data_IF_791225569694
#
_entry.id   IF_791225569694
#
_cell.length_a   1.000
_cell.length_b   1.000
_cell.length_c   1.000
_cell.angle_alpha   90.00
_cell.angle_beta   90.00
_cell.angle_gamma   90.00
#
_symmetry.space_group_name_H-M   'P 1'
#
loop_
_entity.id
_entity.type
_entity.pdbx_description
1 polymer ?
#
# COMPACT_ATOMS: atom_id res chain seq x y z
N UNK A 1 -11.26 8.33 1.42
CA UNK A 1 -11.41 7.48 1.36
C UNK A 1 -12.09 7.17 -0.43
N UNK A 2 -11.42 5.87 -0.59
CA UNK A 2 -11.63 5.03 -1.71
C UNK A 2 -13.00 3.85 -1.95
N UNK A 3 -13.65 4.13 -3.06
CA UNK A 3 -14.95 3.48 -3.12
C UNK A 3 -15.17 2.61 -4.56
N UNK A 4 -14.93 1.47 -4.55
CA UNK A 4 -15.05 0.95 -6.24
C UNK A 4 -16.58 -0.03 -6.02
N UNK A 5 -16.99 0.26 -7.16
CA UNK A 5 -18.52 -0.55 -7.46
C UNK A 5 -18.15 -1.49 -8.52
N UNK A 6 -18.50 -2.21 -8.77
CA UNK A 6 -18.59 -3.71 -9.09
C UNK A 6 -17.48 -3.97 -10.67
N UNK A 7 -16.63 -3.40 -10.05
CA UNK A 7 -15.22 -3.25 -11.21
C UNK A 7 -14.63 -4.60 -11.43
N UNK A 8 -14.53 -4.56 -12.71
CA UNK A 8 -13.86 -5.40 -13.63
C UNK A 8 -12.44 -5.28 -14.62
N UNK A 9 -11.43 -5.96 -14.93
CA UNK A 9 -10.84 -5.98 -15.80
C UNK A 9 -10.09 -7.13 -16.45
N UNK A 10 -10.12 -7.05 -17.91
CA UNK A 10 -9.50 -8.26 -18.49
C UNK A 10 -8.70 -7.90 -19.40
N UNK A 11 -7.63 -8.75 -19.47
CA UNK A 11 -6.36 -8.70 -20.93
C UNK A 11 -6.92 -9.85 -21.81
N UNK A 12 -6.57 -9.63 -23.31
CA UNK A 12 -6.51 -10.19 -23.99
C UNK A 12 -8.03 -10.94 -24.12
N UNK A 13 -7.48 -12.40 -23.64
CA UNK A 13 -8.77 -13.40 -23.42
C UNK A 13 -8.91 -14.15 -22.52
N UNK A 14 -8.02 -13.41 -21.04
CA UNK A 14 -8.46 -13.87 -19.65
C UNK A 14 -8.56 -12.64 -18.76
N UNK A 15 -10.16 -12.67 -17.72
CA UNK A 15 -10.57 -11.91 -17.20
C UNK A 15 -9.81 -11.79 -15.59
N UNK A 16 -8.81 -10.98 -15.40
CA UNK A 16 -8.01 -10.58 -14.63
C UNK A 16 -9.00 -10.70 -12.62
N UNK A 17 -9.53 -9.21 -13.04
CA UNK A 17 -10.93 -9.01 -11.67
C UNK A 17 -12.05 -8.83 -12.42
N UNK A 18 -13.31 -9.58 -11.88
CA UNK A 18 -14.62 -9.74 -11.95
C UNK A 18 -15.12 -9.15 -10.20
N UNK A 19 -16.05 -8.09 -11.28
CA UNK A 19 -17.08 -8.08 -10.24
C UNK A 19 -16.73 -7.37 -8.83
N UNK A 20 -15.43 -6.62 -8.35
CA UNK A 20 -15.13 -6.15 -7.15
C UNK A 20 -15.97 -4.61 -6.48
N UNK A 21 -16.42 -5.07 -5.58
CA UNK A 21 -17.15 -3.66 -4.54
C UNK A 21 -15.94 -3.79 -3.57
N UNK A 22 -15.48 -2.66 -3.25
CA UNK A 22 -14.70 -2.25 -1.34
C UNK A 22 -14.98 -0.98 -1.73
N UNK A 23 -14.63 -1.15 -0.24
CA UNK A 23 -14.29 0.55 0.23
C UNK A 23 -13.01 0.69 1.15
N UNK A 24 -12.39 1.39 0.74
CA UNK A 24 -10.96 1.80 1.36
C UNK A 24 -10.88 3.26 2.64
N UNK A 25 -10.81 2.42 3.64
CA UNK A 25 -11.49 3.92 4.49
C UNK A 25 -10.21 4.59 5.15
N UNK A 26 -10.94 5.68 5.24
CA UNK A 26 -9.25 6.78 5.74
C UNK A 26 -9.30 6.81 7.05
N UNK A 27 -7.70 6.99 7.23
CA UNK A 27 -7.24 7.09 9.04
C UNK A 27 -7.20 4.94 8.71
N UNK A 28 -7.26 4.33 8.12
CA UNK A 28 -7.04 3.26 7.96
C UNK A 28 -6.20 2.75 7.27
N UNK A 29 -5.01 1.27 7.58
CA UNK A 29 -4.46 0.61 6.65
C UNK A 29 -5.53 -0.39 6.34
N UNK A 30 -6.00 -0.45 5.12
CA UNK A 30 -6.39 -1.38 4.37
C UNK A 30 -5.39 -2.27 3.01
N UNK A 31 -5.78 -3.69 3.75
CA UNK A 31 -4.62 -4.43 3.02
C UNK A 31 -6.12 -5.18 1.44
N UNK A 32 -5.24 -5.26 0.83
CA UNK A 32 -5.76 -6.00 -0.19
C UNK A 32 -5.06 -7.80 -0.13
N UNK A 33 -5.04 -8.72 0.36
CA UNK A 33 -4.33 -9.92 0.50
C UNK A 33 -4.96 -10.85 -0.64
N UNK A 34 -4.28 -12.30 -0.97
CA UNK A 34 -4.61 -13.26 -1.71
C UNK A 34 -3.53 -14.16 -2.07
N UNK A 35 -3.48 -14.98 -2.57
CA UNK A 35 -1.85 -15.65 -3.26
C UNK A 35 -1.44 -15.04 -4.88
N UNK A 36 -0.18 -15.10 -5.20
CA UNK A 36 0.41 -14.74 -6.11
C UNK A 36 -0.64 -14.88 -7.09
N UNK A 37 -0.89 -14.10 -8.24
CA UNK A 37 -2.04 -13.69 -9.31
C UNK A 37 -3.24 -13.90 -9.03
N UNK A 38 -3.66 -13.97 -8.05
CA UNK A 38 -5.08 -13.43 -7.42
C UNK A 38 -5.43 -11.98 -7.89
N UNK A 39 -4.92 -11.00 -8.88
CA UNK A 39 -5.62 -9.75 -9.25
C UNK A 39 -5.18 -8.92 -7.98
N UNK A 40 -4.30 -8.79 -7.12
CA UNK A 40 -4.04 -7.30 -6.29
C UNK A 40 -2.98 -6.42 -6.94
N UNK A 41 -2.13 -6.43 -7.68
CA UNK A 41 -1.61 -6.41 -8.82
C UNK A 41 -2.38 -5.11 -9.43
N UNK A 42 -3.17 -6.01 -10.03
CA UNK A 42 -4.23 -5.87 -11.28
C UNK A 42 -5.24 -4.95 -10.48
N UNK A 43 -5.61 -5.09 -9.37
CA UNK A 43 -6.69 -4.04 -8.70
C UNK A 43 -5.79 -2.72 -8.21
N UNK A 44 -4.77 -2.85 -7.61
CA UNK A 44 -3.75 -1.55 -7.57
C UNK A 44 -4.10 -0.75 -8.36
N UNK A 45 -3.29 -1.13 -9.82
CA UNK A 45 -3.49 -0.50 -10.97
C UNK A 45 -4.25 0.08 -11.43
N UNK A 46 -5.34 -0.13 -11.49
CA UNK A 46 -6.66 0.23 -11.43
C UNK A 46 -7.08 1.57 -10.58
N UNK A 47 -6.98 1.62 -9.53
CA UNK A 47 -6.88 2.24 -8.44
C UNK A 47 -6.09 3.63 -8.34
N UNK A 48 -4.74 2.93 -9.27
CA UNK A 48 -3.73 4.25 -9.26
C UNK A 48 -4.03 4.88 -10.75
N UNK A 49 -5.20 4.53 -11.54
CA UNK A 49 -5.22 5.06 -12.95
C UNK A 49 -4.34 4.25 -14.23
N UNK A 50 -3.73 3.63 -13.91
CA UNK A 50 -2.64 2.93 -14.76
C UNK A 50 -3.23 1.99 -15.51
N UNK A 51 -4.20 1.32 -15.30
CA UNK A 51 -5.06 0.05 -16.07
C UNK A 51 -6.60 0.65 -16.38
N UNK A 52 -6.87 1.07 -17.15
CA UNK A 52 -8.81 1.47 -17.19
C UNK A 52 -9.48 0.26 -17.01
N UNK A 53 -10.57 0.37 -16.21
CA UNK A 53 -11.32 -0.15 -15.80
C UNK A 53 -12.25 -0.86 -16.63
N UNK A 54 -12.47 -2.53 -17.06
CA UNK A 54 -14.06 -2.53 -18.56
C UNK A 54 -14.87 -2.19 -18.24
N UNK A 55 -15.23 -2.81 -16.75
CA UNK A 55 -16.70 -2.05 -16.26
C UNK A 55 -16.77 -1.67 -14.87
N UNK A 56 -17.33 -0.67 -14.15
CA UNK A 56 -17.56 -0.87 -12.80
C UNK A 56 -17.43 0.99 -12.38
N UNK A 57 -17.18 1.23 -11.33
CA UNK A 57 -16.60 3.08 -10.95
C UNK A 57 -15.54 3.02 -9.93
N UNK A 58 -14.85 3.72 -9.82
CA UNK A 58 -14.15 4.34 -8.76
C UNK A 58 -14.11 5.48 -8.25
N UNK A 59 -14.12 6.10 -6.77
CA UNK A 59 -14.37 6.98 -6.57
C UNK A 59 -13.67 7.75 -5.83
N UNK A 60 -12.88 8.63 -5.73
CA UNK A 60 -11.89 9.02 -4.44
C UNK A 60 -12.77 10.30 -3.93
N UNK A 61 -12.89 9.76 -2.57
CA UNK A 61 -13.73 10.59 -1.63
C UNK A 61 -15.24 10.83 -2.80
N UNK A 62 -16.08 11.63 -2.90
CA UNK A 62 -17.07 11.72 -3.37
C UNK A 62 -17.25 11.52 -4.97
N UNK A 63 -15.41 11.73 -5.50
CA UNK A 63 -16.08 12.53 -7.15
C UNK A 63 -15.29 11.06 -7.82
N UNK A 64 -16.24 10.51 -8.79
CA UNK A 64 -16.04 10.01 -9.55
C UNK A 64 -14.96 10.03 -10.16
N UNK A 65 -14.01 8.93 -10.45
CA UNK A 65 -12.83 9.01 -11.19
C UNK A 65 -13.25 8.85 -12.70
N UNK A 66 -12.46 10.23 -13.34
CA UNK A 66 -13.19 9.88 -14.82
C UNK A 66 -11.48 10.38 -15.45
N UNK A 67 -11.30 9.46 -16.08
CA UNK A 67 -10.05 9.28 -17.14
C UNK A 67 -10.03 10.03 -17.90
N UNK A 68 -10.91 10.57 -18.75
CA UNK A 68 -10.95 11.91 -19.97
C UNK A 68 -10.66 13.20 -19.22
N UNK A 69 -10.44 13.44 -18.18
CA UNK A 69 -10.66 14.99 -17.66
C UNK A 69 -9.37 14.60 -16.98
N UNK A 70 -8.25 15.35 -17.37
CA UNK A 70 -6.70 15.56 -17.79
C UNK A 70 -6.48 15.94 -16.27
N UNK A 71 -7.08 17.25 -16.34
CA UNK A 71 -6.64 18.13 -15.24
C UNK A 71 -7.11 17.46 -13.72
N UNK A 72 -8.27 16.95 -13.51
CA UNK A 72 -8.65 16.26 -12.67
C UNK A 72 -7.91 15.20 -12.21
N UNK A 73 -7.37 14.54 -13.69
CA UNK A 73 -5.98 13.15 -13.18
C UNK A 73 -4.83 13.89 -12.78
N UNK A 74 -4.46 14.83 -12.81
CA UNK A 74 -2.86 15.58 -12.82
C UNK A 74 -3.43 15.83 -11.17
N UNK A 75 -4.06 16.79 -10.65
CA UNK A 75 -4.57 17.19 -9.86
C UNK A 75 -4.82 15.86 -8.71
N UNK A 76 -5.45 14.74 -8.99
CA UNK A 76 -5.34 13.27 -8.22
C UNK A 76 -4.16 12.49 -8.12
N UNK A 77 -3.25 12.79 -9.04
CA UNK A 77 -1.84 12.28 -9.43
C UNK A 77 -0.99 12.53 -7.94
N UNK A 78 -0.93 14.27 -7.78
CA UNK A 78 -0.09 15.05 -6.86
C UNK A 78 -0.60 14.44 -5.13
N UNK A 79 -1.65 14.26 -5.17
CA UNK A 79 -2.88 13.47 -3.80
C UNK A 79 -2.40 11.80 -3.56
N UNK A 80 -1.52 11.13 -4.72
CA UNK A 80 -1.23 9.91 -4.26
C UNK A 80 0.07 9.74 -4.30
N UNK A 81 0.38 8.46 -2.83
CA UNK A 81 1.95 8.64 -2.69
C UNK A 81 1.92 6.73 -2.98
N UNK A 82 3.08 6.56 -3.71
CA UNK A 82 3.07 5.08 -3.69
C UNK A 82 4.56 4.71 -3.27
N UNK A 83 4.64 3.54 -2.78
CA UNK A 83 5.93 2.51 -2.11
C UNK A 83 5.85 1.26 -2.73
N UNK A 84 6.75 0.89 -4.20
CA UNK A 84 6.76 -0.22 -4.88
C UNK A 84 7.40 -1.16 -3.86
N UNK A 85 7.36 -2.18 -4.32
CA UNK A 85 8.07 -3.50 -3.90
C UNK A 85 9.48 -3.38 -3.65
N UNK A 86 10.32 -3.05 -5.10
CA UNK A 86 11.22 -2.85 -5.20
C UNK A 86 11.93 -1.19 -4.93
N UNK A 87 11.51 -0.66 -3.98
CA UNK A 87 11.53 0.46 -3.56
C UNK A 87 11.46 1.77 -4.47
N UNK A 88 12.05 1.11 -5.92
CA UNK A 88 11.87 1.86 -6.81
C UNK A 88 13.12 3.57 -7.08
N UNK A 89 13.71 3.65 -6.35
CA UNK A 89 15.04 4.62 -5.98
C UNK A 89 15.62 4.79 -7.46
N UNK A 90 15.88 6.13 -7.53
CA UNK A 90 16.96 6.63 -8.04
C UNK A 90 18.45 6.54 -8.06
N UNK A 91 18.93 5.34 -8.65
CA UNK A 91 20.34 4.96 -8.43
C UNK A 91 21.17 5.98 -8.36
N UNK A 92 21.03 7.19 -9.18
CA UNK A 92 21.97 8.33 -8.96
C UNK A 92 21.82 9.30 -8.50
N UNK A 93 20.83 9.58 -7.84
CA UNK A 93 20.69 10.44 -6.68
C UNK A 93 20.76 9.81 -5.26
N UNK A 94 20.61 11.15 -4.51
CA UNK A 94 21.02 10.57 -2.80
C UNK A 94 19.59 10.31 -2.25
N UNK A 95 19.98 10.18 -0.77
CA UNK A 95 18.44 9.98 -0.10
C UNK A 95 17.39 11.74 -0.49
N UNK A 96 18.03 12.30 -0.31
CA UNK A 96 17.80 13.74 0.28
C UNK A 96 16.60 13.69 -1.65
N UNK A 97 17.76 14.06 -2.40
CA UNK A 97 17.00 13.85 -3.64
C UNK A 97 15.88 13.51 -4.14
N UNK A 98 15.93 11.64 -3.82
CA UNK A 98 15.18 10.80 -4.27
C UNK A 98 13.75 11.45 -3.81
N UNK A 99 13.78 11.83 -2.47
CA UNK A 99 12.61 12.39 -1.54
C UNK A 99 12.29 14.16 -2.40
N UNK A 100 13.07 15.06 -2.46
CA UNK A 100 13.06 15.87 -3.07
C UNK A 100 12.06 15.78 -4.46
N UNK A 101 12.45 14.67 -5.15
CA UNK A 101 12.06 14.39 -6.54
C UNK A 101 10.57 14.57 -7.27
N UNK A 102 9.65 14.66 -5.83
CA UNK A 102 7.88 14.88 -6.21
C UNK A 102 7.63 16.05 -6.22
N UNK A 103 8.28 16.78 -4.97
CA UNK A 103 8.31 18.13 -4.85
C UNK A 103 8.71 19.12 -5.58
N UNK A 104 10.24 18.98 -6.66
CA UNK A 104 10.47 19.16 -7.45
C UNK A 104 9.86 19.68 -9.01
N UNK A 105 8.57 18.68 -9.09
CA UNK A 105 8.13 18.08 -9.72
C UNK A 105 6.30 18.65 -10.27
N UNK A 106 6.03 18.95 -9.12
CA UNK A 106 4.85 19.05 -8.38
C UNK A 106 4.83 20.42 -7.62
N UNK A 107 5.60 20.67 -6.68
CA UNK A 107 5.48 21.88 -5.91
C UNK A 107 6.12 23.00 -6.95
N UNK A 108 5.19 24.31 -6.08
CA UNK A 108 5.91 25.60 -6.77
C UNK A 108 6.85 26.26 -5.52
N UNK A 109 7.17 25.57 -4.98
CA UNK A 109 7.86 26.07 -3.67
C UNK A 109 9.37 26.42 -3.76
N UNK A 110 9.60 27.15 -2.91
CA UNK A 110 11.57 27.32 -3.27
C UNK A 110 11.84 26.04 -2.69
N UNK A 111 13.41 26.28 -2.72
CA UNK A 111 14.57 25.04 -3.36
C UNK A 111 14.35 25.09 -1.79
N UNK A 112 14.74 26.36 -0.93
CA UNK A 112 15.11 25.72 0.80
C UNK A 112 13.38 25.16 1.53
N UNK A 113 12.96 25.56 0.77
CA UNK A 113 11.33 25.10 1.42
C UNK A 113 11.17 23.76 1.23
N UNK A 114 11.38 23.22 -0.02
CA UNK A 114 11.45 21.86 -0.20
C UNK A 114 12.69 21.16 0.73
N UNK A 115 13.83 21.35 0.50
CA UNK A 115 14.94 21.26 1.43
C UNK A 115 13.92 20.47 2.85
N UNK A 116 13.71 21.94 3.75
CA UNK A 116 13.14 21.69 4.87
C UNK A 116 12.14 20.51 5.05
N UNK A 117 11.56 20.31 3.83
CA UNK A 117 10.25 19.41 4.08
C UNK A 117 10.65 17.97 3.59
N UNK A 118 11.60 17.79 3.03
CA UNK A 118 12.49 16.78 2.44
C UNK A 118 12.88 16.09 4.39
N UNK A 119 13.78 17.01 4.74
CA UNK A 119 14.50 17.03 6.03
C UNK A 119 13.51 16.30 7.18
N UNK A 120 12.71 17.01 7.19
CA UNK A 120 11.58 17.02 8.20
C UNK A 120 10.59 15.37 7.77
N UNK A 121 10.70 14.96 6.59
CA UNK A 121 9.99 13.65 5.96
C UNK A 121 11.26 12.55 6.89
N UNK A 122 12.87 13.00 6.60
CA UNK A 122 13.87 12.12 6.61
C UNK A 122 14.02 11.85 8.50
N UNK A 123 13.68 12.93 8.99
CA UNK A 123 13.39 12.62 10.35
C UNK A 123 12.26 11.88 10.75
N UNK A 124 11.28 11.95 9.94
CA UNK A 124 10.13 11.02 10.60
C UNK A 124 9.89 9.54 10.00
N UNK A 125 10.67 9.31 9.37
CA UNK A 125 10.90 7.88 8.68
C UNK A 125 12.57 7.19 9.26
N UNK A 126 13.42 8.20 10.60
CA UNK A 126 14.29 7.65 11.03
C UNK A 126 15.49 7.30 10.14
N UNK A 127 15.84 8.50 9.09
CA UNK A 127 17.13 8.20 8.29
C UNK A 127 17.88 9.64 8.73
N UNK A 128 18.46 10.22 9.94
CA UNK A 128 18.99 10.89 10.53
C UNK A 128 20.34 10.52 9.73
N UNK A 129 21.40 11.14 9.46
CA UNK A 129 22.47 11.24 8.97
C UNK A 129 22.31 10.73 7.82
N UNK A 130 21.54 10.36 6.43
CA UNK A 130 21.83 9.44 5.32
C UNK A 130 21.42 10.56 4.45
N UNK A 131 21.42 12.07 4.42
CA UNK A 131 20.85 12.94 3.65
C UNK A 131 21.45 12.71 1.72
N UNK A 132 22.97 12.78 2.41
CA UNK A 132 24.03 12.50 0.89
C UNK A 132 24.15 11.10 0.33
N UNK A 133 23.70 10.44 1.03
CA UNK A 133 24.05 8.61 0.47
C UNK A 133 22.78 8.45 -0.50
N UNK A 134 24.17 7.40 -1.43
CA UNK A 134 23.24 6.71 -2.87
C UNK A 134 22.83 5.92 -1.99
N UNK A 135 21.90 5.08 -3.13
CA UNK A 135 21.22 3.66 -2.54
C UNK A 135 21.87 2.59 -2.42
N UNK A 136 23.04 2.60 -3.03
CA UNK A 136 23.96 1.60 -3.09
C UNK A 136 24.54 1.75 -1.63
N UNK A 137 24.31 2.86 -0.87
CA UNK A 137 25.50 2.91 -0.02
C UNK A 137 24.45 2.94 1.57
N UNK A 138 23.24 2.32 1.25
CA UNK A 138 22.00 1.68 2.34
C UNK A 138 21.61 0.70 2.28
N UNK A 139 21.26 0.55 3.74
CA UNK A 139 20.70 -1.06 3.61
C UNK A 139 19.18 -1.12 3.12
N UNK A 140 18.87 -2.32 3.09
CA UNK A 140 16.99 -2.77 2.26
C UNK A 140 16.47 -2.00 3.08
N UNK A 141 16.41 -2.84 4.35
CA UNK A 141 15.31 -1.38 5.19
C UNK A 141 15.67 0.51 5.05
N UNK A 142 16.79 0.50 4.99
CA UNK A 142 16.86 2.16 4.72
C UNK A 142 16.07 2.30 3.24
N UNK A 143 16.34 1.61 2.17
CA UNK A 143 15.96 1.82 1.07
C UNK A 143 14.25 2.18 1.04
N UNK A 144 13.61 1.30 1.60
CA UNK A 144 12.30 1.08 1.87
C UNK A 144 11.79 2.29 2.61
N UNK A 145 12.70 2.85 4.02
CA UNK A 145 12.40 4.17 4.37
C UNK A 145 12.57 5.30 3.53
N UNK A 146 13.27 5.31 2.96
CA UNK A 146 13.74 6.47 1.46
C UNK A 146 12.04 6.51 0.80
N UNK A 147 11.66 5.32 0.31
CA UNK A 147 10.69 5.11 -1.02
C UNK A 147 9.41 5.67 -0.09
N UNK A 148 9.21 5.21 1.40
CA UNK A 148 8.14 5.68 2.76
C UNK A 148 8.12 7.37 2.22
N UNK A 149 9.23 8.08 2.49
CA UNK A 149 9.83 9.30 2.78
C UNK A 149 9.18 9.72 1.63
N UNK A 150 9.73 9.57 0.43
CA UNK A 150 9.33 9.97 -1.10
C UNK A 150 7.76 9.97 -1.12
N UNK A 151 7.44 9.53 -0.84
CA UNK A 151 5.93 8.61 -1.26
C UNK A 151 5.02 9.90 -0.26
N UNK A 152 5.26 10.48 0.86
CA UNK A 152 4.83 11.02 1.98
C UNK A 152 5.08 12.77 1.71
N UNK A 153 6.08 13.00 0.87
CA UNK A 153 6.68 14.18 0.91
C UNK A 153 5.63 15.02 0.35
N UNK A 154 4.81 14.69 -0.25
CA UNK A 154 3.65 15.77 -0.83
C UNK A 154 2.49 16.00 -0.02
N UNK A 155 2.33 15.09 1.09
CA UNK A 155 1.08 15.45 2.01
C UNK A 155 0.07 14.18 1.34
N UNK A 156 0.38 13.34 0.76
CA UNK A 156 -1.00 12.88 0.03
C UNK A 156 -1.66 12.45 0.64
N UNK A 157 -2.99 12.61 0.23
CA UNK A 157 -4.49 11.52 0.70
C UNK A 157 -4.71 10.38 0.73
N UNK A 158 -3.93 9.83 -0.50
CA UNK A 158 -3.85 8.35 -0.14
C UNK A 158 -2.57 7.85 -0.83
N UNK A 159 -2.06 6.72 -0.22
CA UNK A 159 -0.72 6.13 -0.16
C UNK A 159 -1.27 4.47 -0.25
N UNK A 160 -0.35 4.25 -1.63
CA UNK A 160 -0.30 2.83 -1.60
C UNK A 160 0.66 2.33 -2.14
N UNK A 161 0.61 1.14 -1.53
CA UNK A 161 1.90 0.14 -0.85
C UNK A 161 1.91 -1.12 -1.59
N UNK A 162 3.10 -1.95 -2.42
CA UNK A 162 2.93 -2.97 -2.55
C UNK A 162 3.60 -3.75 -2.62
N UNK A 163 3.95 -4.71 -1.53
CA UNK A 163 4.19 -5.27 -0.57
C UNK A 163 5.65 -4.54 -0.24
N UNK A 164 5.63 -3.57 0.68
CA UNK A 164 6.10 -2.65 1.30
C UNK A 164 7.57 -3.50 2.04
N UNK A 165 6.99 -4.39 2.68
CA UNK A 165 8.43 -5.16 3.70
C UNK A 165 9.31 -6.32 2.72
N UNK A 166 8.86 -6.84 1.61
CA UNK A 166 9.16 -7.54 1.04
C UNK A 166 10.47 -7.78 0.40
N UNK A 167 11.38 -9.06 0.74
CA UNK A 167 12.84 -8.99 0.78
C UNK A 167 13.70 -8.30 2.33
N UNK A 168 13.00 -8.19 2.84
CA UNK A 168 13.38 -7.84 4.66
C UNK A 168 13.33 -9.02 5.15
N UNK A 169 14.23 -8.70 6.40
CA UNK A 169 14.15 -9.91 7.29
C UNK A 169 13.33 -9.81 8.29
N UNK A 170 12.56 -10.61 9.21
CA UNK A 170 11.24 -10.23 9.94
C UNK A 170 10.93 -9.18 10.78
N UNK A 171 11.89 -9.05 11.58
CA UNK A 171 12.27 -8.01 12.32
C UNK A 171 11.95 -6.75 12.00
N UNK A 172 12.77 -6.13 10.58
CA UNK A 172 12.77 -5.25 9.61
C UNK A 172 11.40 -5.00 9.06
N UNK A 173 10.75 -5.98 8.67
CA UNK A 173 9.30 -6.00 7.71
C UNK A 173 8.22 -5.29 9.12
N UNK A 174 8.33 -5.58 10.51
CA UNK A 174 7.28 -5.29 10.74
C UNK A 174 7.48 -3.97 11.78
N UNK A 175 8.92 -3.50 11.43
CA UNK A 175 9.18 -2.15 11.69
C UNK A 175 8.76 -1.11 10.49
N UNK A 176 9.01 -1.68 9.25
CA UNK A 176 8.11 -0.95 7.93
C UNK A 176 6.64 -0.85 8.28
N UNK A 177 5.97 -2.06 8.59
CA UNK A 177 4.85 -2.45 8.46
C UNK A 177 3.78 -0.83 9.66
N UNK A 178 4.81 -1.27 10.91
CA UNK A 178 4.42 -0.16 11.69
C UNK A 178 4.55 1.28 11.65
N UNK A 179 5.75 1.60 11.23
CA UNK A 179 5.86 3.26 10.10
C UNK A 179 4.70 3.58 9.33
N UNK A 180 4.25 2.43 8.42
CA UNK A 180 3.24 2.91 7.59
C UNK A 180 1.64 3.27 8.10
N UNK A 181 1.35 2.13 9.11
CA UNK A 181 0.52 2.00 9.98
C UNK A 181 0.58 3.43 10.57
N UNK A 182 1.56 4.22 11.75
CA UNK A 182 1.72 5.26 12.08
C UNK A 182 1.47 6.44 11.42
N UNK A 183 1.89 7.00 10.10
CA UNK A 183 2.25 7.48 9.06
C UNK A 183 0.36 7.77 8.36
N UNK A 184 -0.34 6.67 8.25
CA UNK A 184 -1.73 6.33 8.22
C UNK A 184 -2.53 7.38 8.95
N UNK A 185 -2.10 6.99 10.12
CA UNK A 185 -3.20 7.40 11.19
C UNK A 185 -3.06 9.13 11.54
N UNK A 186 -1.61 9.30 11.71
CA UNK A 186 -0.98 10.79 12.10
C UNK A 186 -1.64 11.53 10.76
N UNK A 187 -1.25 11.11 9.44
CA UNK A 187 -1.40 12.47 8.30
C UNK A 187 -2.72 11.97 8.00
N UNK A 188 -3.68 10.96 8.46
CA UNK A 188 -5.24 10.77 8.14
C UNK A 188 -5.52 10.29 6.95
N UNK A 189 -4.12 9.33 6.70
CA UNK A 189 -4.29 9.25 4.69
C UNK A 189 -5.22 7.66 4.60
N UNK A 190 -5.36 7.48 3.58
CA UNK A 190 -6.23 6.26 3.17
C UNK A 190 -5.06 5.79 2.39
N UNK A 191 -4.58 4.33 3.19
CA UNK A 191 -3.43 3.28 2.75
C UNK A 191 -3.81 2.03 2.41
N UNK A 192 -3.84 1.92 0.97
CA UNK A 192 -3.80 0.52 0.64
C UNK A 192 -2.44 -0.50 0.88
N UNK A 193 -2.55 -1.08 1.26
CA UNK A 193 -1.42 -2.18 1.00
C UNK A 193 -1.72 -3.60 0.17
N UNK A 194 -0.81 -3.84 -1.04
CA UNK A 194 -1.03 -5.52 -1.13
C UNK A 194 -0.13 -6.05 -0.62
N UNK A 195 -0.26 -7.12 -0.28
CA UNK A 195 0.52 -8.14 0.91
C UNK A 195 -0.19 -9.59 0.91
N UNK A 196 0.57 -10.51 0.66
CA UNK A 196 0.89 -11.97 1.04
C UNK A 196 1.13 -12.36 2.61
N UNK A 197 1.62 -11.27 3.16
CA UNK A 197 2.67 -11.65 4.35
C UNK A 197 1.46 -12.06 5.60
N UNK A 198 1.26 -13.12 5.93
CA UNK A 198 0.27 -12.86 7.34
C UNK A 198 0.80 -12.10 8.72
N UNK A 199 2.03 -11.53 8.63
CA UNK A 199 2.49 -10.89 9.82
C UNK A 199 1.46 -9.28 9.92
N UNK A 200 2.15 -9.22 8.57
CA UNK A 200 1.40 -7.84 8.34
C UNK A 200 0.28 -7.61 8.48
N UNK A 201 -1.01 -8.79 7.98
CA UNK A 201 -1.88 -9.13 7.97
C UNK A 201 -2.44 -8.40 9.90
N UNK A 202 -1.77 -9.44 10.57
CA UNK A 202 -2.20 -9.63 12.04
C UNK A 202 -1.76 -8.49 12.38
N UNK A 203 -1.00 -7.76 12.01
CA UNK A 203 -0.35 -6.25 13.03
C UNK A 203 -0.97 -5.11 12.61
N UNK A 204 -1.01 -5.12 11.17
CA UNK A 204 -1.26 -3.47 10.84
C UNK A 204 -3.02 -3.65 10.17
N UNK A 205 -3.68 -4.84 9.99
CA UNK A 205 -4.86 -5.02 9.06
C UNK A 205 -6.16 -4.77 9.45
N UNK A 206 -6.09 -3.37 9.58
CA UNK A 206 -7.43 -2.51 10.17
C UNK A 206 -8.66 -2.96 9.05
N UNK A 207 -8.36 -2.57 7.95
CA UNK A 207 -9.39 -3.12 7.14
C UNK A 207 -8.60 -4.09 5.92
N UNK A 208 -9.27 -5.22 5.91
CA UNK A 208 -8.82 -6.78 4.70
C UNK A 208 -9.71 -7.04 3.82
N UNK A 209 -9.78 -7.46 2.78
CA UNK A 209 -9.99 -7.27 1.28
C UNK A 209 -9.00 -8.99 0.84
N UNK A 210 -10.10 -10.33 1.08
CA UNK A 210 -9.45 -11.18 0.34
C UNK A 210 -9.75 -11.68 -1.00
N UNK A 211 -8.77 -11.60 -1.65
CA UNK A 211 -9.03 -11.90 -3.56
C UNK A 211 -8.55 -13.52 -3.87
N UNK A 212 -9.38 -13.66 -4.68
CA UNK A 212 -8.88 -15.30 -4.76
C UNK A 212 -9.55 -15.42 -6.39
N UNK A 213 -8.59 -15.68 -6.99
CA UNK A 213 -9.12 -15.55 -8.84
C UNK A 213 -9.54 -14.45 -9.45
N UNK A 214 -9.15 -13.27 -9.07
CA UNK A 214 -9.88 -12.10 -8.78
C UNK A 214 -11.08 -11.53 -8.71
N UNK A 215 -11.43 -12.14 -7.74
CA UNK A 215 -13.27 -12.03 -6.84
C UNK A 215 -12.26 -11.76 -5.61
N UNK A 216 -13.25 -10.65 -5.27
CA UNK A 216 -13.60 -10.55 -3.82
C UNK A 216 -14.30 -11.69 -2.59
N UNK A 217 -14.05 -12.77 -2.08
CA UNK A 217 -14.75 -13.13 -1.54
C UNK A 217 -14.15 -12.99 0.16
N UNK A 218 -13.92 -12.05 0.69
CA UNK A 218 -14.16 -12.25 1.90
C UNK A 218 -14.00 -10.49 2.18
N UNK A 219 -14.35 -9.72 2.94
CA UNK A 219 -13.90 -8.72 4.14
C UNK A 219 -13.89 -8.66 5.13
N UNK A 220 -13.20 -7.96 6.07
CA UNK A 220 -13.14 -7.90 7.19
C UNK A 220 -11.96 -7.36 7.86
N UNK A 221 -11.41 -7.54 9.80
CA UNK A 221 -10.41 -7.10 9.92
C UNK A 221 -9.40 -8.42 10.51
N UNK A 222 -8.37 -7.63 11.23
CA UNK A 222 -7.13 -8.61 11.37
C UNK A 222 -7.66 -9.47 12.84
N UNK A 223 -8.90 -9.24 13.50
CA UNK A 223 -9.86 -10.00 14.72
C UNK A 223 -10.42 -11.11 13.85
N UNK A 224 -11.25 -10.35 12.98
CA UNK A 224 -12.29 -11.35 12.20
C UNK A 224 -11.67 -11.93 11.08
N UNK A 225 -10.89 -12.27 10.53
CA UNK A 225 -10.10 -12.87 10.06
C UNK A 225 -9.77 -14.35 10.56
N UNK A 226 -9.10 -14.27 11.43
CA UNK A 226 -8.83 -15.65 12.40
C UNK A 226 -10.00 -16.33 13.45
N UNK A 227 -11.39 -15.90 13.32
CA UNK A 227 -12.93 -16.62 13.54
C UNK A 227 -13.29 -16.94 12.35
N UNK A 228 -12.92 -16.74 10.81
CA UNK A 228 -13.95 -16.99 10.02
C UNK A 228 -14.00 -18.44 9.75
N UNK A 229 -15.12 -18.75 9.80
CA UNK A 229 -15.97 -20.38 9.07
C UNK A 229 -15.00 -20.73 7.87
N UNK A 230 -14.59 -19.53 7.10
CA UNK A 230 -14.90 -19.52 5.52
C UNK A 230 -13.29 -20.24 5.00
N UNK A 231 -13.59 -21.62 4.24
CA UNK A 231 -12.31 -22.26 4.25
C UNK A 231 -11.03 -21.84 3.29
N UNK A 232 -11.27 -21.04 2.56
CA UNK A 232 -10.74 -20.79 1.77
C UNK A 232 -9.54 -19.88 2.29
N UNK A 233 -10.29 -18.83 2.98
CA UNK A 233 -10.07 -17.97 4.44
C UNK A 233 -8.69 -19.01 5.01
N UNK A 234 -9.42 -19.79 5.56
CA UNK A 234 -8.00 -20.86 6.72
C UNK A 234 -7.21 -21.78 6.12
N UNK A 235 -7.65 -21.88 4.45
CA UNK A 235 -6.39 -22.19 3.98
C UNK A 235 -5.81 -21.28 3.88
N UNK A 236 -5.46 -20.30 3.40
CA UNK A 236 -4.52 -18.88 3.43
C UNK A 236 -3.81 -18.84 4.66
N UNK A 237 -4.97 -18.19 5.39
CA UNK A 237 -4.19 -18.07 6.72
C UNK A 237 -3.56 -19.11 7.41
N UNK A 238 -3.72 -20.46 7.65
CA UNK A 238 -3.25 -21.09 8.56
C UNK A 238 -2.16 -22.42 7.25
N UNK A 239 -1.96 -21.55 6.46
CA UNK A 239 -1.07 -22.21 5.14
C UNK A 239 0.40 -22.71 6.04
N UNK A 240 0.81 -21.42 6.88
CA UNK A 240 2.00 -21.57 7.64
C UNK A 240 2.16 -22.14 8.90
N UNK A 241 3.18 -23.44 9.29
CA UNK A 241 3.05 -24.17 10.73
C UNK A 241 2.79 -23.49 11.83
N UNK A 242 3.60 -21.68 12.23
CA UNK A 242 3.47 -21.39 13.15
C UNK A 242 1.38 -20.47 13.15
N UNK A 243 0.98 -20.19 12.29
CA UNK A 243 -0.54 -19.99 12.36
C UNK A 243 -1.89 -21.58 12.60
N UNK A 244 -0.87 -22.41 12.11
CA UNK A 244 -1.78 -23.54 12.55
C UNK A 244 -1.63 -24.05 14.30
N UNK A 245 -0.31 -23.87 14.58
CA UNK A 245 -0.13 -23.73 15.80
C UNK A 245 -0.96 -22.72 16.86
N UNK A 246 -1.11 -22.00 16.53
CA UNK A 246 -2.05 -20.61 16.96
C UNK A 246 -3.17 -21.08 16.86
N UNK A 247 -3.80 -21.59 15.98
CA UNK A 247 -5.25 -22.26 16.06
C UNK A 247 -5.64 -23.12 16.27
N UNK A 248 -4.65 -24.27 16.71
CA UNK A 248 -4.73 -25.69 17.87
C UNK A 248 -5.15 -25.39 19.51
N UNK A 249 -3.47 -24.14 19.66
CA UNK A 249 -3.72 -23.66 21.17
C UNK A 249 -5.04 -22.60 21.61
N UNK A 250 -5.72 -22.23 21.00
CA UNK A 250 -7.30 -21.34 20.79
C UNK A 250 -8.56 -22.37 20.86
N UNK A 251 -8.39 -23.46 19.89
CA UNK A 251 -9.28 -24.87 20.55
C UNK A 251 -9.38 -25.45 21.73
N UNK A 252 -8.37 -25.86 22.37
CA UNK A 252 -7.63 -26.10 23.45
C UNK A 252 -8.17 -25.29 24.54
N UNK A 253 -8.23 -24.02 24.73
CA UNK A 253 -8.94 -22.68 25.74
C UNK A 253 -10.42 -22.90 25.26
N UNK A 254 -11.21 -23.29 24.76
CA UNK A 254 -12.52 -23.26 24.47
C UNK A 254 -13.63 -24.56 24.99
#
# INVERSE_FOLDING_TARGET
MIKVNNISKSFVKSQVISNISATFEKGKTNLIIGQSGSGKTVLMKCLLGLYDVDNGEIFFDEKKYDKDNISNMSNLRKQIGMVFQGSALFDSMTVIDNIMFPLRMFSSKTESKMISRAKEVIERVDLKDSDDKYPSEISGGMKKRVAIARAIVLNPKYLFCDEPNSGLDPKTAIIIDKLIQEITVEYNITTIINTHDMNSVMEIGDKIIFLVEGKKIWEGNNQEILNTDDKLINDFVYSSEIFKKVKLSQKKKS
#
